data_IF_770063438674
#
_entry.id   IF_770063438674
#
_cell.length_a   1.000
_cell.length_b   1.000
_cell.length_c   1.000
_cell.angle_alpha   90.00
_cell.angle_beta   90.00
_cell.angle_gamma   90.00
#
_symmetry.space_group_name_H-M   'P 1'
#
loop_
_entity.id
_entity.type
_entity.pdbx_description
1 polymer ?
#
# COMPACT_ATOMS: atom_id res chain seq x y z
N UNK A 1 -9.05 16.21 -18.40
CA UNK A 1 -9.06 16.75 -17.10
C UNK A 1 -9.25 16.34 -16.08
N UNK A 2 -8.02 17.08 -15.43
CA UNK A 2 -7.43 16.74 -13.87
C UNK A 2 -8.24 16.81 -12.91
N UNK A 3 -8.85 15.11 -12.58
CA UNK A 3 -10.04 15.02 -11.49
C UNK A 3 -9.18 14.64 -9.99
N UNK A 4 -9.41 15.00 -8.80
CA UNK A 4 -9.36 14.27 -8.12
C UNK A 4 -10.15 12.64 -7.51
N UNK A 5 -9.33 12.28 -6.81
CA UNK A 5 -10.07 10.59 -6.99
C UNK A 5 -10.03 10.63 -5.15
N UNK A 6 -9.08 10.96 -4.27
CA UNK A 6 -8.69 10.44 -3.14
C UNK A 6 -7.99 11.47 -2.40
N UNK A 7 -8.31 12.01 -0.92
CA UNK A 7 -7.53 12.43 0.06
C UNK A 7 -7.57 11.77 1.45
N UNK A 8 -6.18 12.11 2.03
CA UNK A 8 -6.08 11.45 3.29
C UNK A 8 -4.91 12.61 3.83
N UNK A 9 -5.34 12.42 5.43
CA UNK A 9 -4.44 13.26 6.73
C UNK A 9 -3.46 12.06 6.79
N UNK A 10 -1.87 12.23 6.68
CA UNK A 10 -1.11 11.35 6.84
C UNK A 10 0.05 12.51 7.74
N UNK A 11 1.23 11.39 8.00
CA UNK A 11 2.11 12.00 8.37
C UNK A 11 2.81 10.83 7.23
N UNK A 12 3.86 12.39 6.50
CA UNK A 12 5.04 11.52 5.30
C UNK A 12 6.75 12.29 5.27
N UNK A 13 7.22 12.29 4.77
CA UNK A 13 8.56 12.18 4.44
C UNK A 13 8.68 12.86 2.75
N UNK A 14 9.17 13.71 1.97
CA UNK A 14 9.29 13.53 0.62
C UNK A 14 10.80 14.00 0.52
N UNK A 15 11.21 13.47 -0.38
CA UNK A 15 12.89 13.96 -1.39
C UNK A 15 13.79 12.95 -0.43
N UNK A 16 13.83 11.65 0.09
CA UNK A 16 15.07 11.22 0.70
C UNK A 16 15.76 9.91 -0.64
N UNK A 17 16.77 11.08 -1.14
CA UNK A 17 17.78 10.96 -2.18
C UNK A 17 18.95 9.52 -1.80
N UNK A 18 19.39 8.51 -2.33
CA UNK A 18 19.66 7.65 -1.75
C UNK A 18 21.26 7.62 -1.90
N UNK A 19 21.98 9.05 -2.63
CA UNK A 19 22.98 8.86 -2.87
C UNK A 19 23.97 10.21 -2.50
N UNK A 20 24.32 10.47 -1.24
CA UNK A 20 24.92 11.51 -0.91
C UNK A 20 24.72 12.79 0.21
N UNK A 21 23.50 12.35 0.74
CA UNK A 21 22.85 13.52 1.32
C UNK A 21 22.76 13.15 2.67
N UNK A 22 23.94 13.63 3.07
CA UNK A 22 23.72 13.59 4.91
C UNK A 22 22.05 14.91 4.97
N UNK A 23 21.50 15.07 4.51
CA UNK A 23 20.28 16.49 5.06
C UNK A 23 19.27 15.75 6.24
N UNK A 24 19.12 17.08 7.32
CA UNK A 24 19.02 16.89 8.52
C UNK A 24 16.88 16.71 8.39
N UNK A 25 16.62 17.01 7.44
CA UNK A 25 14.88 17.13 7.67
C UNK A 25 14.17 15.45 7.57
N UNK A 26 14.52 14.51 8.84
CA UNK A 26 14.43 13.55 8.79
C UNK A 26 12.72 13.45 9.74
N UNK A 27 12.39 14.66 9.32
CA UNK A 27 11.32 14.85 10.31
C UNK A 27 9.71 14.32 9.80
N UNK A 28 9.02 13.19 10.44
CA UNK A 28 7.39 13.16 9.78
C UNK A 28 6.73 14.56 9.83
N UNK A 29 6.11 14.95 8.95
CA UNK A 29 5.17 16.10 8.66
C UNK A 29 4.04 15.40 8.54
N UNK A 30 2.62 16.27 9.25
CA UNK A 30 1.85 16.09 9.12
C UNK A 30 1.26 16.95 8.37
N UNK A 31 0.54 16.40 7.18
CA UNK A 31 -0.15 17.19 6.16
C UNK A 31 -1.46 15.96 5.56
N UNK A 32 -1.61 16.41 4.53
CA UNK A 32 -2.58 15.70 3.73
C UNK A 32 -1.72 15.56 2.14
N UNK A 33 -2.46 14.45 2.02
CA UNK A 33 -1.90 13.79 0.60
C UNK A 33 -3.14 13.91 -0.70
N UNK A 34 -2.74 14.34 -1.65
CA UNK A 34 -3.61 14.30 -2.30
C UNK A 34 -3.65 13.42 -3.80
N UNK A 35 -4.52 12.24 -3.99
CA UNK A 35 -4.34 11.45 -5.07
C UNK A 35 -5.00 12.16 -6.49
N UNK A 36 -4.80 12.21 -7.52
CA UNK A 36 -5.45 12.63 -8.41
C UNK A 36 -5.39 11.48 -9.81
N UNK A 37 -5.84 12.00 -10.94
CA UNK A 37 -5.97 11.17 -11.64
C UNK A 37 -4.57 10.65 -12.83
N UNK A 38 -3.61 11.57 -12.03
CA UNK A 38 -2.59 11.81 -12.82
C UNK A 38 -1.08 12.02 -12.25
N UNK A 39 -1.11 12.71 -10.43
CA UNK A 39 0.13 12.41 -10.04
C UNK A 39 -0.64 12.61 -8.26
N UNK A 40 0.39 11.86 -7.54
CA UNK A 40 0.35 12.51 -6.10
C UNK A 40 0.57 13.64 -5.65
N UNK A 41 0.09 14.12 -4.90
CA UNK A 41 0.60 15.60 -4.41
C UNK A 41 0.34 15.16 -2.87
N UNK A 42 1.70 15.95 -2.44
CA UNK A 42 2.34 16.01 -1.25
C UNK A 42 1.75 17.78 -0.57
N UNK A 43 0.64 18.59 0.55
CA UNK A 43 0.81 19.78 0.83
C UNK A 43 1.48 20.12 1.69
N UNK A 44 2.62 20.34 1.90
CA UNK A 44 3.60 21.24 2.93
C UNK A 44 2.83 22.51 3.23
N UNK A 45 2.76 22.55 3.96
CA UNK A 45 2.24 24.53 4.03
C UNK A 45 1.61 24.88 2.93
N UNK A 46 2.15 25.63 2.54
CA UNK A 46 1.19 26.70 0.98
C UNK A 46 2.02 26.48 -0.52
N UNK A 47 2.56 24.61 -0.24
CA UNK A 47 3.18 24.20 -1.04
C UNK A 47 2.93 23.12 -1.83
N UNK A 48 2.89 22.52 -2.40
CA UNK A 48 3.00 21.31 -3.25
C UNK A 48 4.20 20.47 -3.74
N UNK A 49 3.92 19.46 -3.12
CA UNK A 49 5.39 19.00 -4.01
C UNK A 49 4.86 17.40 -4.66
N UNK A 50 5.04 17.59 -5.68
CA UNK A 50 3.86 16.57 -6.90
C UNK A 50 4.93 15.42 -7.07
N UNK A 51 4.44 14.54 -6.99
CA UNK A 51 4.95 13.12 -7.82
C UNK A 51 4.03 12.74 -8.77
N UNK A 52 4.82 12.44 -10.48
CA UNK A 52 3.64 11.73 -11.16
C UNK A 52 3.32 10.48 -11.42
N UNK A 53 2.82 9.98 -11.77
CA UNK A 53 2.35 8.43 -11.74
C UNK A 53 3.93 7.72 -12.59
N UNK A 54 3.55 8.23 -13.84
CA UNK A 54 5.22 8.06 -14.71
C UNK A 54 6.24 8.13 -13.99
N UNK A 55 6.59 8.69 -13.45
CA UNK A 55 7.79 9.26 -12.41
C UNK A 55 8.11 8.04 -11.35
N UNK A 56 6.62 6.93 -11.06
CA UNK A 56 6.58 6.15 -10.05
C UNK A 56 8.07 4.78 -10.39
N UNK A 57 8.64 4.65 -9.55
CA UNK A 57 9.30 3.47 -10.01
C UNK A 57 9.09 2.42 -9.21
N UNK A 58 8.73 2.33 -7.83
CA UNK A 58 7.79 1.25 -6.93
C UNK A 58 7.35 1.55 -5.61
N UNK A 59 6.10 0.68 -5.45
CA UNK A 59 5.79 1.16 -4.41
C UNK A 59 5.90 -0.14 -3.46
N UNK A 60 6.36 -0.05 -1.81
CA UNK A 60 6.54 -0.89 -1.29
C UNK A 60 6.08 -0.88 0.05
N UNK A 61 5.78 -2.00 1.19
CA UNK A 61 5.65 -1.58 2.56
C UNK A 61 7.22 -1.83 3.17
N UNK A 62 7.61 -1.36 3.69
CA UNK A 62 9.09 -1.53 4.76
C UNK A 62 8.82 -1.59 5.49
N UNK A 63 9.25 -2.82 6.19
CA UNK A 63 10.16 -2.63 7.76
C UNK A 63 11.19 -2.31 8.00
N UNK A 64 12.05 -2.45 6.66
CA UNK A 64 13.66 -2.30 6.44
C UNK A 64 14.31 -0.64 7.08
N UNK A 65 12.90 0.11 7.71
CA UNK A 65 14.31 1.57 8.39
C UNK A 65 14.08 1.80 10.00
N UNK A 66 15.32 0.59 10.66
CA UNK A 66 14.88 0.87 11.58
C UNK A 66 15.56 2.28 12.40
N UNK A 67 15.70 2.99 11.61
CA UNK A 67 16.02 4.64 11.95
C UNK A 67 15.00 5.39 11.84
N UNK A 68 13.66 4.75 10.90
CA UNK A 68 12.61 5.54 10.75
C UNK A 68 11.64 5.03 11.73
N UNK A 69 10.87 5.47 12.87
CA UNK A 69 10.39 5.51 13.65
C UNK A 69 8.87 6.12 13.14
N UNK A 70 7.85 5.31 12.78
CA UNK A 70 6.44 6.03 12.33
C UNK A 70 5.88 6.75 13.62
N UNK A 71 4.98 8.09 13.41
CA UNK A 71 4.82 8.87 14.49
C UNK A 71 3.35 7.93 15.07
N UNK A 72 3.23 8.68 16.10
CA UNK A 72 2.11 8.10 17.13
C UNK A 72 2.11 6.63 17.76
N UNK A 73 3.32 5.87 17.25
CA UNK A 73 3.59 4.38 17.63
C UNK A 73 2.87 3.31 16.92
N UNK A 74 2.51 3.59 15.85
CA UNK A 74 2.05 2.87 14.77
C UNK A 74 3.09 1.79 15.01
N UNK A 75 2.18 0.21 14.33
CA UNK A 75 3.30 -0.44 13.21
C UNK A 75 4.47 0.55 12.31
N UNK A 76 5.62 -0.22 12.35
CA UNK A 76 6.28 0.01 10.92
C UNK A 76 5.75 -0.47 9.50
N UNK A 77 5.05 -1.48 9.54
CA UNK A 77 4.11 -2.09 8.67
C UNK A 77 3.34 -0.87 8.06
N UNK A 78 2.85 0.20 8.62
CA UNK A 78 2.18 0.96 8.04
C UNK A 78 2.87 2.00 7.10
N UNK A 79 3.85 1.94 7.17
CA UNK A 79 4.73 2.92 6.39
C UNK A 79 4.80 2.24 4.80
N UNK A 80 4.57 3.52 3.92
CA UNK A 80 4.40 3.11 2.50
C UNK A 80 5.45 4.06 2.07
N UNK A 81 6.21 3.33 1.08
CA UNK A 81 7.59 3.80 0.53
C UNK A 81 7.71 3.83 -0.70
N UNK A 82 7.28 4.83 -1.73
CA UNK A 82 7.75 5.17 -3.26
C UNK A 82 8.72 5.43 -3.63
N UNK A 83 9.12 4.97 -3.96
CA UNK A 83 10.25 5.24 -5.22
C UNK A 83 9.95 6.02 -6.59
N UNK A 84 11.03 7.52 -6.53
CA UNK A 84 10.30 7.88 -7.83
C UNK A 84 11.25 9.03 -8.64
N UNK A 85 11.69 9.04 -9.80
CA UNK A 85 12.55 10.39 -10.04
C UNK A 85 12.19 11.63 -9.66
N UNK A 86 13.10 12.39 -9.20
CA UNK A 86 13.06 13.76 -9.04
C UNK A 86 12.34 14.49 -10.78
N UNK A 87 11.72 15.52 -10.05
CA UNK A 87 10.44 15.95 -11.41
C UNK A 87 11.52 16.65 -12.54
N UNK A 88 11.32 16.07 -13.53
CA UNK A 88 11.95 16.17 -14.79
C UNK A 88 13.52 15.71 -15.04
N UNK A 89 14.12 15.13 -13.89
CA UNK A 89 15.46 14.45 -13.74
C UNK A 89 15.52 13.07 -13.43
N UNK A 90 15.57 11.77 -14.28
CA UNK A 90 15.46 10.43 -14.32
C UNK A 90 16.89 9.96 -14.09
N UNK A 91 17.72 10.81 -13.52
CA UNK A 91 19.07 10.42 -13.02
C UNK A 91 19.25 10.62 -11.30
N UNK A 92 17.98 11.41 -10.88
CA UNK A 92 18.26 10.97 -9.55
C UNK A 92 16.82 10.59 -8.90
N UNK A 93 17.39 9.63 -8.04
CA UNK A 93 15.83 8.38 -7.20
C UNK A 93 15.46 8.94 -6.27
N UNK A 94 14.67 10.06 -5.94
CA UNK A 94 14.25 9.71 -4.14
C UNK A 94 13.03 8.70 -3.84
N UNK A 95 13.15 8.92 -2.64
CA UNK A 95 12.19 8.36 -1.92
C UNK A 95 10.90 8.90 -1.43
N UNK A 96 9.85 9.01 -1.18
CA UNK A 96 8.89 9.37 -0.52
C UNK A 96 8.26 8.47 0.35
N UNK A 97 8.32 8.21 1.88
CA UNK A 97 7.84 8.12 2.68
C UNK A 97 6.39 8.80 3.25
N UNK A 98 4.90 7.33 3.64
CA UNK A 98 3.91 7.80 3.71
C UNK A 98 3.91 6.87 5.03
N UNK A 99 3.38 7.46 6.46
CA UNK A 99 2.66 6.95 7.57
C UNK A 99 1.40 7.54 7.55
N UNK A 100 0.28 6.01 8.23
CA UNK A 100 -0.89 6.22 8.29
C UNK A 100 -1.12 5.38 9.83
N UNK A 101 -3.13 5.17 9.72
CA UNK A 101 -3.40 4.25 10.37
C UNK A 101 -3.17 2.83 9.37
N UNK A 102 -3.66 1.25 9.39
CA UNK A 102 -3.28 0.33 8.50
C UNK A 102 -3.84 0.35 7.48
N UNK A 103 -5.58 0.98 7.86
CA UNK A 103 -6.41 1.05 7.03
C UNK A 103 -6.52 2.14 5.64
N UNK A 104 -5.63 3.23 5.82
CA UNK A 104 -5.34 4.47 5.12
C UNK A 104 -4.21 4.07 4.41
N UNK A 105 -2.91 3.46 4.74
CA UNK A 105 -1.61 2.89 4.01
C UNK A 105 -2.46 2.04 3.17
N UNK A 106 -3.26 0.61 3.55
CA UNK A 106 -3.82 -0.12 2.66
C UNK A 106 -4.11 0.45 1.54
N UNK A 107 -5.26 0.99 1.29
CA UNK A 107 -6.58 1.99 0.58
C UNK A 107 -5.41 2.77 -0.06
N UNK A 108 -4.47 3.49 0.28
CA UNK A 108 -3.44 4.25 -0.30
C UNK A 108 -2.25 3.68 -1.12
N UNK A 109 -2.10 2.64 -0.99
CA UNK A 109 -1.92 1.17 -1.60
C UNK A 109 -2.14 0.81 -2.60
N UNK A 110 -3.15 0.69 -2.11
CA UNK A 110 -4.49 -0.49 -3.73
C UNK A 110 -4.84 0.87 -4.66
N UNK A 111 -4.90 1.91 -4.48
CA UNK A 111 -4.64 3.28 -5.43
C UNK A 111 -3.80 3.56 -5.69
N UNK A 112 -2.82 3.23 -5.66
CA UNK A 112 -1.68 4.58 -6.14
C UNK A 112 -1.31 2.86 -7.14
N UNK A 113 -0.76 1.53 -6.54
CA UNK A 113 -0.70 0.72 -7.98
C UNK A 113 -1.49 0.27 -8.61
N UNK A 114 -2.97 0.46 -8.70
CA UNK A 114 -4.24 0.90 -9.94
C UNK A 114 -3.58 1.60 -10.36
N UNK A 115 -3.32 3.25 -10.10
CA UNK A 115 -2.63 4.18 -10.90
C UNK A 115 -1.44 4.21 -11.91
N UNK A 116 -0.12 3.77 -11.19
CA UNK A 116 0.68 3.65 -11.97
C UNK A 116 0.95 2.36 -13.00
N UNK A 117 -0.21 1.61 -12.94
CA UNK A 117 -0.40 0.38 -14.18
C UNK A 117 0.49 -0.55 -13.52
N UNK A 118 1.30 -0.71 -12.47
CA UNK A 118 1.29 -2.45 -11.60
C UNK A 118 0.20 -3.00 -12.56
N UNK A 119 0.42 -4.12 -13.07
CA UNK A 119 -0.33 -5.23 -13.48
C UNK A 119 -1.00 -5.79 -12.09
N UNK A 120 -1.92 -5.52 -11.68
CA UNK A 120 -2.99 -6.11 -10.24
C UNK A 120 -3.19 -7.40 -10.90
N UNK A 121 -1.86 -8.20 -10.50
CA UNK A 121 -1.74 -10.02 -10.73
C UNK A 121 -3.33 -10.40 -10.94
N UNK A 122 -4.18 -10.72 -11.68
CA UNK A 122 -5.25 -11.31 -11.87
C UNK A 122 -5.65 -12.46 -10.35
N UNK A 123 -6.68 -11.99 -10.60
CA UNK A 123 -6.66 -13.07 -8.74
C UNK A 123 -6.94 -14.34 -9.55
N UNK A 124 -5.57 -15.44 -8.67
CA UNK A 124 -6.16 -16.76 -8.83
C UNK A 124 -7.25 -17.28 -8.23
N UNK A 125 -7.73 -18.77 -8.87
CA UNK A 125 -8.74 -19.65 -7.85
C UNK A 125 -7.85 -19.56 -6.69
N UNK A 126 -6.58 -19.85 -6.42
CA UNK A 126 -5.88 -19.98 -5.23
C UNK A 126 -6.55 -18.61 -4.01
N UNK A 127 -6.28 -17.24 -4.63
CA UNK A 127 -7.19 -16.39 -3.73
C UNK A 127 -8.46 -16.45 -3.24
N UNK A 128 -8.81 -16.63 -4.08
CA UNK A 128 -10.47 -17.40 -4.28
C UNK A 128 -10.88 -17.85 -3.01
N UNK A 129 -10.00 -18.91 -3.08
CA UNK A 129 -10.18 -20.42 -2.11
C UNK A 129 -10.28 -19.77 -0.98
N UNK A 130 -8.70 -19.18 -0.63
CA UNK A 130 -8.75 -18.78 0.84
C UNK A 130 -9.30 -17.28 1.33
N UNK A 131 -10.17 -16.62 -0.21
CA UNK A 131 -11.24 -15.39 0.75
C UNK A 131 -12.43 -16.35 1.09
N UNK A 132 -12.91 -17.27 0.40
CA UNK A 132 -13.71 -17.80 0.85
C UNK A 132 -13.88 -18.67 2.17
N UNK A 133 -12.64 -19.10 2.70
CA UNK A 133 -12.08 -19.72 3.64
C UNK A 133 -11.97 -18.82 5.25
N UNK A 134 -11.88 -17.67 4.59
CA UNK A 134 -11.94 -16.60 5.45
C UNK A 134 -12.80 -15.62 6.03
N UNK A 135 -13.82 -15.92 4.93
CA UNK A 135 -15.36 -15.75 4.73
C UNK A 135 -16.36 -16.44 5.35
N UNK A 136 -15.92 -18.01 5.61
CA UNK A 136 -16.59 -19.00 7.13
C UNK A 136 -16.39 -19.10 7.92
N UNK A 137 -15.09 -17.60 8.59
CA UNK A 137 -14.51 -17.57 9.59
C UNK A 137 -13.64 -18.53 10.07
N UNK A 138 -12.72 -19.23 8.99
CA UNK A 138 -11.30 -19.63 9.04
C UNK A 138 -10.12 -18.72 9.70
N UNK A 139 -9.38 -18.51 9.97
CA UNK A 139 -8.56 -17.71 10.48
C UNK A 139 -6.86 -18.60 10.70
N UNK A 140 -7.13 -19.97 11.15
CA UNK A 140 -5.60 -21.22 11.14
C UNK A 140 -5.17 -21.19 9.63
N UNK A 141 -4.18 -20.69 9.42
CA UNK A 141 -3.11 -20.79 8.29
C UNK A 141 -3.21 -22.20 8.21
N UNK A 142 -2.80 -22.78 9.61
CA UNK A 142 -2.23 -24.67 9.01
C UNK A 142 -3.54 -25.37 8.62
N UNK A 143 -4.47 -24.96 9.29
CA UNK A 143 -5.78 -25.45 8.68
C UNK A 143 -5.80 -25.21 7.27
N UNK A 144 -5.96 -23.74 6.77
CA UNK A 144 -6.26 -23.17 5.34
C UNK A 144 -5.12 -24.01 4.82
N UNK A 145 -3.86 -24.35 4.92
CA UNK A 145 -2.81 -24.72 4.30
C UNK A 145 -3.37 -26.56 3.83
N UNK A 146 -3.44 -27.02 5.26
CA UNK A 146 -3.84 -28.39 4.84
C UNK A 146 -5.54 -28.88 4.11
N UNK A 147 -6.52 -27.60 4.08
CA UNK A 147 -7.54 -27.85 3.42
C UNK A 147 -7.66 -27.52 1.60
N UNK A 148 -6.42 -26.79 1.27
CA UNK A 148 -6.07 -26.37 0.00
C UNK A 148 -4.83 -27.65 -0.13
N UNK A 149 -4.17 -28.51 0.27
CA UNK A 149 -2.95 -28.19 -0.13
C UNK A 149 -1.94 -27.86 -0.56
N UNK A 150 -1.56 -26.98 -0.04
CA UNK A 150 -0.50 -26.30 -0.24
C UNK A 150 0.30 -25.89 0.90
N UNK A 151 1.67 -25.71 0.86
CA UNK A 151 2.26 -25.16 1.90
C UNK A 151 2.07 -24.29 3.08
N UNK A 152 2.15 -23.79 3.92
CA UNK A 152 1.99 -22.54 5.00
C UNK A 152 2.68 -21.24 4.43
N UNK A 153 3.52 -21.82 3.80
CA UNK A 153 4.16 -20.46 3.32
C UNK A 153 3.89 -19.51 2.24
N UNK A 154 2.27 -20.51 1.05
CA UNK A 154 2.25 -19.99 -0.27
C UNK A 154 0.94 -19.41 0.89
N UNK A 155 0.23 -19.80 1.72
CA UNK A 155 -0.63 -19.39 2.93
C UNK A 155 -0.48 -17.96 2.91
N UNK A 156 0.60 -17.91 3.64
CA UNK A 156 0.97 -16.69 3.98
C UNK A 156 1.00 -15.52 2.80
N UNK A 157 1.57 -16.26 1.82
CA UNK A 157 1.63 -15.29 0.75
C UNK A 157 0.73 -14.50 0.12
N UNK A 158 -0.45 -15.99 -0.23
CA UNK A 158 -1.91 -15.49 -0.61
C UNK A 158 -2.41 -14.19 0.33
N UNK A 159 -2.17 -14.40 1.68
CA UNK A 159 -3.44 -13.64 2.75
C UNK A 159 -2.17 -12.34 2.44
N UNK A 160 -0.89 -12.19 2.69
CA UNK A 160 -0.49 -11.00 1.68
C UNK A 160 -1.23 -10.15 1.21
N UNK A 161 -1.15 -10.85 -0.05
CA UNK A 161 -1.29 -10.79 -1.65
C UNK A 161 -3.27 -10.41 -1.02
N UNK A 162 -4.17 -11.07 -0.93
CA UNK A 162 -5.62 -10.09 -0.56
C UNK A 162 -5.85 -9.12 0.62
N UNK A 163 -4.50 -8.80 1.63
CA UNK A 163 -4.56 -7.53 2.09
C UNK A 163 -4.01 -6.76 1.62
N UNK A 164 -2.99 -6.68 0.26
CA UNK A 164 -2.54 -5.80 -0.48
C UNK A 164 -3.52 -5.20 -1.28
N UNK A 165 -4.60 -5.92 -2.10
CA UNK A 165 -5.59 -6.15 -2.37
C UNK A 165 -7.20 -5.53 -1.95
N UNK A 166 -6.84 -4.81 -0.59
CA UNK A 166 -7.67 -4.55 0.43
C UNK A 166 -8.97 -5.59 0.44
N UNK A 167 -9.22 -6.37 0.03
CA UNK A 167 -10.06 -7.76 0.30
C UNK A 167 -10.25 -7.78 1.55
N UNK A 168 -8.98 -7.99 2.56
CA UNK A 168 -9.02 -8.42 4.04
C UNK A 168 -8.06 -7.49 4.90
N UNK A 169 -8.47 -7.35 6.21
CA UNK A 169 -7.69 -6.83 7.10
C UNK A 169 -6.47 -7.49 8.08
N UNK A 170 -5.88 -6.60 8.48
CA UNK A 170 -4.85 -7.09 9.61
C UNK A 170 -5.23 -8.64 10.17
N UNK A 171 -6.40 -8.34 10.82
CA UNK A 171 -7.10 -9.29 12.05
C UNK A 171 -7.90 -10.72 10.58
N UNK A 172 -7.60 -10.54 9.67
CA UNK A 172 -8.35 -11.37 8.69
C UNK A 172 -9.67 -11.62 8.20
N UNK A 173 -10.49 -10.38 8.71
CA UNK A 173 -11.63 -9.89 8.32
C UNK A 173 -11.98 -9.63 7.23
N UNK A 174 -12.88 -9.71 6.68
CA UNK A 174 -13.09 -9.13 5.13
C UNK A 174 -13.32 -8.10 5.04
N UNK A 175 -13.04 -7.25 4.17
CA UNK A 175 -13.44 -5.79 3.98
C UNK A 175 -14.77 -5.56 3.31
N UNK A 176 -15.52 -4.39 3.09
CA UNK A 176 -16.79 -4.46 2.67
C UNK A 176 -16.20 -4.88 0.85
N UNK A 177 -15.31 -4.44 0.97
CA UNK A 177 -14.85 -4.80 -0.56
C UNK A 177 -14.47 -6.78 -0.98
N UNK A 178 -14.06 -7.21 -0.20
CA UNK A 178 -13.90 -8.45 0.04
C UNK A 178 -14.98 -9.28 -0.12
N UNK A 179 -16.20 -8.42 0.70
CA UNK A 179 -17.75 -9.40 1.04
C UNK A 179 -18.15 -9.36 -0.47
N UNK A 180 -17.86 -8.09 -1.47
CA UNK A 180 -18.62 -8.34 -2.72
C UNK A 180 -17.83 -9.05 -3.70
N UNK A 181 -16.14 -8.86 -3.67
CA UNK A 181 -16.05 -9.95 -4.28
C UNK A 181 -16.53 -11.63 -4.18
N UNK A 182 -16.43 -11.86 -2.63
CA UNK A 182 -17.14 -13.27 -2.07
C UNK A 182 -18.63 -13.35 -3.14
N UNK A 183 -19.20 -12.66 -2.98
CA UNK A 183 -20.78 -12.64 -3.11
C UNK A 183 -20.63 -12.65 -4.73
N UNK A 184 -19.92 -11.91 -6.02
CA UNK A 184 -19.69 -12.43 -7.35
C UNK A 184 -19.09 -13.72 -7.13
N UNK A 185 -18.17 -14.36 -6.62
CA UNK A 185 -17.65 -15.53 -6.58
C UNK A 185 -18.75 -16.86 -6.54
N UNK A 186 -19.70 -16.63 -5.53
CA UNK A 186 -20.52 -17.13 -5.27
C UNK A 186 -21.67 -17.77 -6.03
N UNK A 187 -21.73 -16.53 -7.02
CA UNK A 187 -22.60 -16.59 -8.11
C UNK A 187 -22.44 -16.93 -9.39
N UNK A 188 -21.33 -17.20 -9.81
CA UNK A 188 -20.61 -18.25 -10.41
C UNK A 188 -20.61 -19.90 -10.10
#
# INVERSE_FOLDING_TARGET
MEKLIAQAQVYYIVGYGRDRSVYDDKKWVLGRVYLTNKRLLFKKLDRFIEVKYEDVLTIAERDKYPRISPPMGWARGNILEIKHYEFGDKRHILTSLISANFDVTLKLRAILTKMIGEKVVEMTEMHKKVLLLLYTGMKDNILISYLLDIEINEVEKLIEDLKFRGLISSDLLLTAEGTKVVDEIRRR
#
